data_IF_834373856138
#
_entry.id   IF_834373856138
#
_cell.length_a   1.000
_cell.length_b   1.000
_cell.length_c   1.000
_cell.angle_alpha   90.00
_cell.angle_beta   90.00
_cell.angle_gamma   90.00
#
_symmetry.space_group_name_H-M   'P 1'
#
loop_
_entity.id
_entity.type
_entity.pdbx_description
1 polymer ?
#
# COMPACT_ATOMS: atom_id res chain seq x y z
N UNK A 1 6.88 59.89 -0.40
CA UNK A 1 8.23 60.70 -0.21
C UNK A 1 7.65 62.31 0.64
N UNK A 2 7.79 62.43 1.99
CA UNK A 2 7.71 63.33 1.98
C UNK A 2 8.61 64.66 1.78
N UNK A 3 8.27 65.47 0.80
CA UNK A 3 8.78 66.74 -0.16
C UNK A 3 8.96 67.90 1.19
N UNK A 4 10.45 67.79 1.90
CA UNK A 4 10.30 68.71 2.78
C UNK A 4 10.90 70.22 2.20
N UNK A 5 10.16 71.24 2.06
CA UNK A 5 10.65 72.30 1.51
C UNK A 5 11.27 72.78 2.87
N UNK A 6 12.14 73.06 2.10
CA UNK A 6 13.54 74.18 3.65
C UNK A 6 12.99 75.22 4.09
N UNK A 7 11.97 75.26 5.11
CA UNK A 7 11.24 76.21 6.14
C UNK A 7 12.15 76.70 6.81
N UNK A 8 12.28 78.22 7.55
CA UNK A 8 13.00 78.58 8.30
C UNK A 8 12.43 78.52 9.63
N UNK A 9 13.23 78.03 10.55
CA UNK A 9 13.25 76.73 11.97
C UNK A 9 12.45 78.20 12.93
N UNK A 10 12.69 79.48 12.58
CA UNK A 10 12.77 80.35 13.59
C UNK A 10 11.18 81.10 13.20
N UNK A 11 10.53 80.61 12.22
CA UNK A 11 9.23 80.70 12.19
C UNK A 11 8.09 80.01 13.17
N UNK A 12 7.04 80.19 13.74
CA UNK A 12 6.29 79.02 14.50
C UNK A 12 5.55 78.55 13.28
N UNK A 13 5.37 77.25 13.86
CA UNK A 13 4.92 76.06 13.09
C UNK A 13 2.79 76.58 12.78
N UNK A 14 2.56 76.39 11.56
CA UNK A 14 1.48 76.55 11.30
C UNK A 14 0.66 75.56 11.40
N UNK A 15 -0.82 75.30 11.41
CA UNK A 15 -1.57 74.41 11.17
C UNK A 15 -1.63 73.54 10.11
N UNK A 16 -1.47 74.34 9.22
CA UNK A 16 -1.18 73.94 7.33
C UNK A 16 0.23 72.37 7.51
N UNK A 17 1.26 72.96 8.21
CA UNK A 17 2.01 72.43 8.72
C UNK A 17 2.03 70.60 9.20
N UNK A 18 0.97 71.21 10.36
CA UNK A 18 0.69 69.92 10.66
C UNK A 18 0.04 68.88 10.02
N UNK A 19 -1.00 70.10 9.08
CA UNK A 19 -1.88 69.41 8.15
C UNK A 19 -0.80 68.58 7.32
N UNK A 20 0.14 69.06 6.62
CA UNK A 20 1.05 67.78 5.71
C UNK A 20 2.01 67.11 6.34
N UNK A 21 2.20 67.13 7.44
CA UNK A 21 3.00 66.37 8.66
C UNK A 21 1.85 64.58 9.04
N UNK A 22 0.46 65.09 8.88
CA UNK A 22 -0.55 64.20 9.32
C UNK A 22 -0.47 63.29 8.32
N UNK A 23 -0.73 63.95 7.16
CA UNK A 23 -1.13 63.56 5.53
C UNK A 23 0.48 62.63 5.30
N UNK A 24 1.15 62.84 5.58
CA UNK A 24 2.43 62.14 5.43
C UNK A 24 2.57 61.10 5.76
N UNK A 25 2.19 61.21 7.83
CA UNK A 25 2.17 59.54 8.26
C UNK A 25 1.61 59.18 7.41
N UNK A 26 0.12 59.18 7.22
CA UNK A 26 -0.81 58.72 7.15
C UNK A 26 -1.05 57.71 5.96
N UNK A 27 -0.09 58.02 4.65
CA UNK A 27 0.41 57.51 3.52
C UNK A 27 1.89 56.20 4.05
N UNK A 28 2.53 56.46 5.22
CA UNK A 28 2.93 55.15 5.55
C UNK A 28 2.90 54.08 6.23
N UNK A 29 1.79 54.81 7.45
CA UNK A 29 1.72 54.15 8.74
C UNK A 29 0.47 53.03 8.25
N UNK A 30 0.63 51.68 8.43
CA UNK A 30 -0.09 50.51 8.05
C UNK A 30 -1.75 50.73 9.06
N UNK A 31 -2.92 50.91 8.79
CA UNK A 31 -3.60 50.74 9.88
C UNK A 31 -4.05 49.36 10.57
N UNK A 32 -4.17 49.18 12.13
CA UNK A 32 -4.74 47.88 12.27
C UNK A 32 -5.83 47.11 11.73
N UNK A 33 -6.63 47.67 10.48
CA UNK A 33 -7.33 46.85 9.74
C UNK A 33 -6.76 45.93 8.32
N UNK A 34 -5.67 47.18 7.90
CA UNK A 34 -4.67 46.94 7.29
C UNK A 34 -3.50 45.33 7.41
N UNK A 35 -2.86 46.03 8.81
CA UNK A 35 -1.90 44.52 9.34
C UNK A 35 -2.97 43.28 9.47
N UNK A 36 -4.17 43.35 10.09
CA UNK A 36 -4.58 42.28 10.14
C UNK A 36 -5.69 41.38 8.43
N UNK A 37 -5.38 42.45 7.37
CA UNK A 37 -5.82 41.89 6.67
C UNK A 37 -4.84 41.36 5.81
N UNK A 38 -3.66 41.66 6.11
CA UNK A 38 -1.99 41.08 5.17
C UNK A 38 -2.03 39.86 6.43
N UNK A 39 -2.21 39.55 7.62
CA UNK A 39 -1.77 38.48 7.98
C UNK A 39 -3.18 37.61 8.00
N UNK A 40 -4.45 37.78 7.81
CA UNK A 40 -5.31 36.93 7.24
C UNK A 40 -5.06 36.26 5.85
N UNK A 41 -4.00 37.27 4.98
CA UNK A 41 -3.94 36.63 3.86
C UNK A 41 -3.08 35.91 3.86
N UNK A 42 -1.84 35.74 4.56
CA UNK A 42 -0.48 35.20 4.63
C UNK A 42 -0.95 33.94 5.47
N UNK A 43 -2.03 33.73 6.36
CA UNK A 43 -2.17 32.30 7.05
C UNK A 43 -2.99 31.65 6.37
N UNK A 44 -3.84 32.38 5.39
CA UNK A 44 -4.93 31.78 4.44
C UNK A 44 -4.17 30.31 4.15
N UNK A 45 -3.39 29.97 3.79
CA UNK A 45 -2.60 28.38 2.86
C UNK A 45 -2.01 27.93 4.15
N UNK A 46 -1.93 28.32 5.14
CA UNK A 46 -1.38 27.67 6.50
C UNK A 46 -2.64 25.92 6.77
N UNK A 47 -2.69 24.96 6.66
CA UNK A 47 -2.84 23.98 7.18
C UNK A 47 -3.41 24.38 9.12
N UNK A 48 -4.40 24.56 9.19
CA UNK A 48 -4.94 24.17 10.69
C UNK A 48 -4.14 22.95 11.67
N UNK A 49 -4.65 23.32 13.24
CA UNK A 49 -3.98 22.17 13.65
C UNK A 49 -5.03 20.91 13.76
N UNK A 50 -6.53 21.18 13.52
CA UNK A 50 -7.20 20.44 13.07
C UNK A 50 -7.22 19.96 12.02
N UNK A 51 -6.75 20.39 10.76
CA UNK A 51 -6.83 20.30 9.06
C UNK A 51 -5.52 18.75 9.31
N UNK A 52 -4.66 18.92 9.99
CA UNK A 52 -3.26 17.82 10.09
C UNK A 52 -3.63 16.89 11.52
N UNK A 53 -4.92 17.00 11.97
CA UNK A 53 -5.39 15.96 12.59
C UNK A 53 -6.32 14.96 11.94
N UNK A 54 -7.07 15.49 11.10
CA UNK A 54 -7.89 14.56 9.95
C UNK A 54 -7.05 14.03 9.35
N UNK A 55 -6.13 14.39 8.81
CA UNK A 55 -4.88 13.92 8.07
C UNK A 55 -4.48 12.66 9.06
N UNK A 56 -3.80 12.80 10.23
CA UNK A 56 -3.57 11.96 10.89
C UNK A 56 -4.72 10.68 11.13
N UNK A 57 -6.16 11.06 11.11
CA UNK A 57 -6.69 9.77 11.12
C UNK A 57 -7.06 8.90 9.88
N UNK A 58 -6.69 9.68 8.71
CA UNK A 58 -7.48 9.26 7.56
C UNK A 58 -6.54 8.44 6.92
N UNK A 59 -4.58 8.68 7.19
CA UNK A 59 -3.69 8.25 6.93
C UNK A 59 -2.84 6.93 7.91
N UNK A 60 -2.71 6.14 7.24
CA UNK A 60 -2.20 5.10 8.13
C UNK A 60 -0.64 5.24 8.21
N UNK A 61 -0.49 5.72 9.48
CA UNK A 61 0.79 5.92 9.96
C UNK A 61 1.71 4.95 9.80
N UNK A 62 2.89 5.74 9.25
CA UNK A 62 4.40 4.56 8.55
C UNK A 62 4.29 3.16 9.29
N UNK A 63 3.71 3.12 10.62
CA UNK A 63 3.99 2.17 11.73
C UNK A 63 3.00 1.43 11.00
N UNK A 64 1.99 1.70 10.74
CA UNK A 64 0.95 0.61 10.10
C UNK A 64 1.30 -0.28 9.13
N UNK A 65 1.68 0.81 8.26
CA UNK A 65 1.92 0.27 6.62
C UNK A 65 3.66 -0.63 6.98
N UNK A 66 4.44 -0.37 7.69
CA UNK A 66 5.51 -1.20 7.91
C UNK A 66 4.94 -2.59 8.82
N UNK A 67 3.63 -2.49 9.66
CA UNK A 67 3.32 -3.74 10.02
C UNK A 67 2.61 -4.81 9.03
N UNK A 68 1.72 -4.18 7.87
CA UNK A 68 0.88 -4.79 6.64
C UNK A 68 1.77 -5.47 6.10
N UNK A 69 3.25 -4.76 5.99
CA UNK A 69 4.39 -5.21 4.87
C UNK A 69 4.82 -6.58 5.43
N UNK A 70 5.07 -6.30 7.05
CA UNK A 70 5.66 -7.51 7.47
C UNK A 70 4.86 -9.00 7.50
N UNK A 71 3.12 -8.38 8.03
CA UNK A 71 2.37 -9.68 7.68
C UNK A 71 2.04 -10.57 6.22
N UNK A 72 1.82 -9.24 5.53
CA UNK A 72 1.98 -10.12 4.45
C UNK A 72 3.38 -10.76 3.91
N UNK A 73 4.47 -10.25 3.92
CA UNK A 73 5.59 -11.34 4.00
C UNK A 73 5.42 -12.86 4.36
N UNK A 74 4.85 -12.30 5.50
CA UNK A 74 5.06 -13.72 6.65
C UNK A 74 4.05 -14.56 6.13
N UNK A 75 2.87 -14.06 5.40
CA UNK A 75 1.51 -14.75 4.62
C UNK A 75 2.10 -15.85 3.43
N UNK A 76 3.23 -14.92 2.57
CA UNK A 76 3.70 -15.30 1.26
C UNK A 76 4.57 -16.37 1.78
N UNK A 77 5.31 -16.14 2.83
CA UNK A 77 6.65 -17.26 2.93
C UNK A 77 5.66 -18.67 3.53
N UNK A 78 4.60 -18.94 4.46
CA UNK A 78 3.42 -19.78 4.65
C UNK A 78 2.80 -20.44 3.58
N UNK A 79 2.48 -19.50 2.15
CA UNK A 79 2.04 -20.44 0.81
C UNK A 79 2.90 -20.56 0.72
N UNK A 80 4.03 -20.19 -0.12
CA UNK A 80 5.20 -20.92 -0.69
C UNK A 80 5.37 -21.95 -0.09
N UNK A 81 5.76 -22.15 1.42
CA UNK A 81 5.99 -23.51 1.87
C UNK A 81 4.77 -24.38 1.50
N UNK A 82 3.69 -24.19 1.78
CA UNK A 82 2.69 -25.00 1.19
C UNK A 82 2.54 -25.37 0.12
N UNK A 83 2.59 -24.71 -1.29
CA UNK A 83 2.32 -24.60 -2.63
C UNK A 83 3.85 -25.77 -2.62
N UNK A 84 4.58 -25.65 -2.22
CA UNK A 84 6.19 -26.28 -2.57
C UNK A 84 5.33 -28.15 -1.76
N UNK A 85 4.89 -28.31 -0.74
CA UNK A 85 4.69 -29.20 0.24
C UNK A 85 3.61 -30.18 -0.95
N UNK A 86 2.67 -29.42 -1.49
CA UNK A 86 1.20 -29.65 -2.33
C UNK A 86 2.03 -30.47 -3.65
N UNK A 87 2.93 -29.72 -4.20
CA UNK A 87 3.84 -30.03 -5.48
C UNK A 87 4.37 -31.37 -5.24
N UNK A 88 5.53 -31.40 -4.25
CA UNK A 88 5.87 -32.59 -3.73
C UNK A 88 4.85 -33.81 -3.69
N UNK A 89 4.35 -33.83 -2.77
CA UNK A 89 3.16 -34.67 -2.71
C UNK A 89 2.16 -34.78 -4.23
N UNK A 90 1.96 -34.29 -4.85
CA UNK A 90 0.97 -34.45 -6.27
C UNK A 90 2.14 -35.18 -7.06
N UNK A 91 3.68 -35.21 -7.02
CA UNK A 91 4.87 -35.93 -7.72
C UNK A 91 4.58 -37.04 -7.24
N UNK A 92 4.57 -37.57 -5.71
CA UNK A 92 4.81 -38.59 -5.43
C UNK A 92 3.27 -39.31 -5.63
N UNK A 93 2.24 -38.82 -5.56
CA UNK A 93 1.19 -39.51 -6.11
C UNK A 93 1.22 -40.00 -7.41
N UNK A 94 1.69 -38.91 -8.43
CA UNK A 94 1.97 -39.29 -9.81
C UNK A 94 2.36 -40.70 -10.62
N UNK A 95 3.65 -40.62 -9.57
CA UNK A 95 4.82 -41.83 -9.57
C UNK A 95 4.11 -42.93 -9.26
N UNK A 96 3.25 -43.27 -8.49
CA UNK A 96 2.99 -44.45 -7.73
C UNK A 96 1.47 -45.00 -8.35
N UNK A 97 1.17 -43.09 -9.18
CA UNK A 97 -0.24 -44.02 -10.33
C UNK A 97 0.81 -44.60 -11.60
N UNK A 98 1.82 -44.32 -11.73
CA UNK A 98 2.40 -44.36 -12.96
C UNK A 98 2.83 -46.44 -12.27
N UNK A 99 3.45 -46.71 -11.30
CA UNK A 99 3.80 -47.79 -10.98
C UNK A 99 2.50 -48.97 -10.92
N UNK A 100 1.41 -48.76 -10.40
CA UNK A 100 0.04 -49.23 -10.66
C UNK A 100 -0.17 -49.42 -11.66
N UNK A 101 -0.17 -48.64 -12.40
CA UNK A 101 -0.55 -48.62 -13.91
C UNK A 101 0.61 -49.92 -14.71
N UNK A 102 1.54 -49.79 -14.22
CA UNK A 102 2.76 -50.26 -15.16
C UNK A 102 2.07 -52.01 -14.86
N UNK A 103 2.10 -52.35 -13.44
CA UNK A 103 1.19 -53.45 -12.41
C UNK A 103 0.30 -54.15 -12.79
N UNK A 104 -0.75 -53.22 -13.26
CA UNK A 104 -2.04 -53.78 -13.53
C UNK A 104 -1.91 -54.13 -15.22
N UNK A 105 -0.78 -53.75 -16.05
CA UNK A 105 -0.78 -54.30 -16.99
C UNK A 105 -0.27 -55.78 -17.00
N UNK A 106 1.12 -55.71 -16.36
CA UNK A 106 1.49 -57.17 -16.27
C UNK A 106 0.47 -57.82 -15.80
N UNK A 107 0.06 -57.86 -14.94
CA UNK A 107 -0.86 -58.75 -14.28
C UNK A 107 -1.89 -59.49 -15.24
N UNK A 108 -2.58 -58.10 -16.46
CA UNK A 108 -3.51 -58.74 -17.50
C UNK A 108 -2.20 -59.37 -18.30
N UNK A 109 -0.85 -59.24 -18.39
CA UNK A 109 -0.53 -60.27 -19.88
C UNK A 109 -0.29 -61.48 -19.08
N UNK A 110 -0.21 -60.94 -18.18
CA UNK A 110 0.18 -62.97 -16.79
C UNK A 110 -1.08 -63.66 -17.28
N UNK A 111 -2.44 -63.09 -16.95
CA UNK A 111 -3.54 -63.78 -16.76
C UNK A 111 -3.94 -64.15 -18.33
N UNK A 112 -3.62 -63.23 -19.36
CA UNK A 112 -3.31 -63.97 -20.95
C UNK A 112 -2.54 -65.38 -21.24
N UNK A 113 -1.30 -65.17 -20.41
CA UNK A 113 -0.19 -65.91 -20.55
C UNK A 113 -1.09 -67.59 -19.95
N UNK A 114 -1.56 -67.22 -18.38
CA UNK A 114 -2.32 -68.72 -18.00
C UNK A 114 -3.37 -68.95 -18.69
N UNK A 115 -4.46 -68.38 -18.83
CA UNK A 115 -5.16 -69.09 -19.81
C UNK A 115 -4.76 -69.36 -21.03
N UNK A 116 -3.72 -69.36 -22.13
CA UNK A 116 -3.20 -69.89 -22.87
C UNK A 116 -2.92 -71.22 -22.90
N UNK A 117 -1.50 -71.67 -21.66
CA UNK A 117 -1.34 -72.37 -20.96
C UNK A 117 -2.51 -73.41 -20.90
N UNK A 118 -3.36 -72.84 -20.04
CA UNK A 118 -4.50 -73.71 -19.41
C UNK A 118 -5.35 -74.41 -20.98
N UNK A 119 -5.96 -73.37 -22.10
CA UNK A 119 -5.77 -74.28 -23.59
C UNK A 119 -5.23 -75.34 -23.99
N UNK A 120 -3.93 -75.38 -24.02
CA UNK A 120 -2.69 -75.72 -24.65
C UNK A 120 -2.67 -77.35 -23.55
N UNK A 121 -2.84 -77.36 -22.35
CA UNK A 121 -2.35 -78.23 -21.11
C UNK A 121 -3.72 -79.27 -21.29
N UNK A 122 -4.96 -78.77 -21.60
CA UNK A 122 -6.39 -79.42 -21.50
C UNK A 122 -6.73 -79.56 -19.76
N UNK A 123 -5.72 -78.49 -19.03
CA UNK A 123 -6.32 -78.46 -17.30
C UNK A 123 -7.41 -77.46 -17.32
N UNK A 124 -8.58 -78.45 -16.81
CA UNK A 124 -9.96 -77.38 -16.38
C UNK A 124 -9.92 -76.79 -15.64
N UNK A 125 -10.38 -75.27 -14.54
CA UNK A 125 -9.82 -74.79 -13.44
C UNK A 125 -10.57 -75.69 -12.41
N UNK A 126 -9.82 -76.00 -11.96
CA UNK A 126 -10.43 -76.70 -10.43
C UNK A 126 -11.90 -75.90 -10.18
N UNK A 127 -12.82 -76.77 -9.92
CA UNK A 127 -14.45 -75.89 -9.20
C UNK A 127 -14.04 -75.16 -8.05
N UNK A 128 -14.32 -74.17 -8.06
CA UNK A 128 -14.09 -73.62 -6.42
C UNK A 128 -15.21 -73.74 -5.95
N UNK A 129 -14.56 -74.61 -4.56
CA UNK A 129 -15.26 -75.01 -3.25
C UNK A 129 -16.20 -74.14 -2.86
N UNK A 130 -16.98 -74.32 -2.66
CA UNK A 130 -18.36 -73.14 -1.84
C UNK A 130 -17.89 -73.85 -0.53
#
# INVERSE_FOLDING_TARGET
MLKHKNKDLNQPATVGDFQELAQGISEIVVTKDGFNEYTRKAFKTFASKEDLQELREEMPTKKEMQKIKSDILASNDKLMHEVKAMREEQHAHSLNHKDITEDIQDFKNLKRRISAVEQHTGMEPAPASA
#
